data_IF_049148348317
#
_entry.id   IF_049148348317
#
_cell.length_a   1.000
_cell.length_b   1.000
_cell.length_c   1.000
_cell.angle_alpha   90.00
_cell.angle_beta   90.00
_cell.angle_gamma   90.00
#
_symmetry.space_group_name_H-M   'P 1'
#
loop_
_entity.id
_entity.type
_entity.pdbx_description
1 polymer ?
#
# COMPACT_ATOMS: atom_id res chain seq x y z
N UNK A 1 14.83 84.93 17.07
CA UNK A 1 14.86 84.72 16.19
C UNK A 1 13.90 84.43 14.75
N UNK A 2 13.34 85.24 14.28
CA UNK A 2 13.73 84.63 13.02
C UNK A 2 13.03 83.87 12.32
N UNK A 3 11.72 83.30 12.23
CA UNK A 3 12.38 83.41 10.35
C UNK A 3 12.30 82.26 9.88
N UNK A 4 12.00 81.77 8.39
CA UNK A 4 10.73 81.88 7.70
C UNK A 4 10.41 80.83 7.00
N UNK A 5 9.13 80.47 6.63
CA UNK A 5 8.72 79.97 4.62
C UNK A 5 9.29 79.29 4.31
N UNK A 6 8.23 78.47 3.59
CA UNK A 6 7.38 77.92 2.04
C UNK A 6 6.29 76.89 2.07
N UNK A 7 5.55 77.21 1.65
CA UNK A 7 4.29 77.44 0.35
C UNK A 7 5.13 77.18 -0.77
N UNK A 8 4.13 76.81 -1.63
CA UNK A 8 3.25 76.27 -2.23
C UNK A 8 2.84 75.30 -3.39
N UNK A 9 2.43 74.44 -3.60
CA UNK A 9 1.28 74.60 -4.91
C UNK A 9 0.57 73.07 -4.82
N UNK A 10 -0.88 73.22 -4.85
CA UNK A 10 -1.88 73.60 -5.49
C UNK A 10 -2.50 72.51 -6.86
N UNK A 11 -3.19 71.67 -7.13
CA UNK A 11 -3.74 71.44 -8.04
C UNK A 11 -5.29 70.23 -7.52
N UNK A 12 -5.85 70.64 -7.23
CA UNK A 12 -7.09 69.84 -7.46
C UNK A 12 -7.95 70.78 -8.95
N UNK A 13 -9.47 69.78 -9.63
CA UNK A 13 -9.80 69.26 -9.11
C UNK A 13 -10.74 68.18 -10.43
N UNK A 14 -11.17 67.26 -9.99
CA UNK A 14 -12.94 66.88 -10.28
C UNK A 14 -13.02 65.74 -10.17
N UNK A 15 -13.99 65.32 -9.02
CA UNK A 15 -15.70 65.72 -9.26
C UNK A 15 -15.82 65.55 -10.17
N UNK A 16 -16.93 64.72 -10.51
CA UNK A 16 -18.12 64.57 -9.88
C UNK A 16 -19.30 63.39 -10.19
N UNK A 17 -20.12 62.64 -9.80
CA UNK A 17 -21.37 62.79 -8.72
C UNK A 17 -22.01 61.78 -8.34
N UNK A 18 -22.03 60.99 -7.01
CA UNK A 18 -22.89 60.56 -6.05
C UNK A 18 -24.17 59.76 -6.84
N UNK A 19 -23.65 58.75 -5.51
CA UNK A 19 -24.68 58.54 -4.62
C UNK A 19 -25.78 58.01 -5.27
N UNK A 20 -26.37 56.29 -4.01
CA UNK A 20 -26.86 56.33 -2.88
C UNK A 20 -27.11 55.16 -2.22
N UNK A 21 -26.82 54.49 -1.14
CA UNK A 21 -27.50 53.89 -0.45
C UNK A 21 -27.81 52.25 -0.71
N UNK A 22 -28.10 51.29 -0.17
CA UNK A 22 -27.42 51.00 1.28
C UNK A 22 -27.17 49.19 1.10
N UNK A 23 -27.18 48.66 2.05
CA UNK A 23 -26.85 46.82 2.62
C UNK A 23 -26.80 45.90 1.56
N UNK A 24 -25.89 45.36 1.31
CA UNK A 24 -25.80 43.97 2.08
C UNK A 24 -24.89 42.89 2.12
N UNK A 25 -23.99 42.51 3.20
CA UNK A 25 -23.29 41.99 3.80
C UNK A 25 -23.17 40.42 3.17
N UNK A 26 -22.44 40.00 2.28
CA UNK A 26 -22.17 38.88 1.56
C UNK A 26 -21.48 37.83 2.80
N UNK A 27 -22.01 37.22 3.45
CA UNK A 27 -21.74 36.33 4.03
C UNK A 27 -21.58 35.03 3.56
N UNK A 28 -20.51 34.16 3.13
CA UNK A 28 -20.33 32.29 3.06
C UNK A 28 -21.96 32.11 2.87
N UNK A 29 -22.10 30.84 2.16
CA UNK A 29 -22.91 29.89 2.78
C UNK A 29 -22.23 29.04 3.02
N UNK A 30 -22.73 28.63 4.34
CA UNK A 30 -22.66 27.69 5.47
C UNK A 30 -23.33 26.38 4.81
N UNK A 31 -22.61 25.07 4.68
CA UNK A 31 -23.05 23.66 5.16
C UNK A 31 -24.08 23.21 4.99
N UNK A 32 -25.21 23.71 4.98
CA UNK A 32 -26.74 23.12 4.91
C UNK A 32 -27.07 23.08 3.60
N UNK A 33 -26.86 23.67 2.90
CA UNK A 33 -27.24 23.68 1.20
C UNK A 33 -26.69 22.24 0.28
N UNK A 34 -25.31 21.91 0.83
CA UNK A 34 -24.66 20.63 0.38
C UNK A 34 -25.53 19.46 0.95
N UNK A 35 -25.83 19.02 2.17
CA UNK A 35 -26.60 17.94 2.30
C UNK A 35 -28.07 17.75 1.37
N UNK A 36 -28.95 18.76 1.42
CA UNK A 36 -30.06 19.05 0.52
C UNK A 36 -29.72 18.61 -1.17
N UNK A 37 -29.21 18.73 -1.54
CA UNK A 37 -28.39 18.43 -2.90
C UNK A 37 -27.83 16.91 -2.64
N UNK A 38 -27.37 16.22 -1.97
CA UNK A 38 -27.42 15.47 -2.31
C UNK A 38 -28.40 14.33 -1.39
N UNK A 39 -28.97 14.42 -0.85
CA UNK A 39 -30.36 14.28 -0.28
C UNK A 39 -31.33 13.49 -1.78
N UNK A 40 -31.39 14.77 -2.84
CA UNK A 40 -31.93 14.64 -3.90
C UNK A 40 -31.61 14.29 -5.29
N UNK A 41 -30.51 13.22 -4.97
CA UNK A 41 -30.06 12.63 -5.86
C UNK A 41 -30.08 11.12 -5.64
N UNK A 42 -30.70 10.65 -4.63
CA UNK A 42 -31.06 9.36 -4.18
C UNK A 42 -31.93 8.77 -5.46
N UNK A 43 -31.43 8.27 -6.32
CA UNK A 43 -31.94 7.04 -7.50
C UNK A 43 -33.24 6.39 -6.60
N UNK A 44 -33.99 6.26 -8.00
CA UNK A 44 -35.43 5.17 -6.96
C UNK A 44 -34.81 4.17 -6.69
N UNK A 45 -34.06 3.75 -7.55
CA UNK A 45 -33.02 2.34 -7.02
C UNK A 45 -32.33 2.21 -5.99
N UNK A 46 -32.03 3.36 -5.43
CA UNK A 46 -30.92 3.86 -3.68
C UNK A 46 -32.48 3.85 -2.78
N UNK A 47 -33.32 4.10 -3.23
CA UNK A 47 -34.44 4.19 -2.47
C UNK A 47 -35.01 2.84 -1.90
N UNK A 48 -35.45 2.27 -3.03
CA UNK A 48 -35.56 0.80 -3.15
C UNK A 48 -34.66 0.03 -2.53
N UNK A 49 -33.53 -0.20 -2.89
CA UNK A 49 -32.34 -0.39 -1.98
C UNK A 49 -32.04 -0.21 -0.72
N UNK A 50 -32.49 0.87 0.12
CA UNK A 50 -32.62 1.53 1.65
C UNK A 50 -33.95 0.58 2.08
N UNK A 51 -34.91 0.81 1.61
CA UNK A 51 -36.18 -0.15 1.94
C UNK A 51 -35.96 -1.40 2.37
N UNK A 52 -35.59 -1.99 1.35
CA UNK A 52 -35.44 -3.11 1.17
C UNK A 52 -34.23 -3.68 1.76
N UNK A 53 -33.18 -3.29 2.13
CA UNK A 53 -32.25 -3.21 3.68
C UNK A 53 -32.67 -2.95 5.14
N UNK A 54 -33.89 -2.44 4.87
CA UNK A 54 -34.59 -2.14 6.39
C UNK A 54 -35.47 -2.87 6.81
N UNK A 55 -35.91 -3.74 5.48
CA UNK A 55 -37.37 -4.76 5.93
C UNK A 55 -36.20 -5.86 6.30
N UNK A 56 -35.33 -6.40 5.31
CA UNK A 56 -34.50 -7.32 5.93
C UNK A 56 -34.27 -7.47 7.45
N UNK A 57 -33.68 -6.33 8.14
CA UNK A 57 -33.03 -5.94 9.51
C UNK A 57 -34.48 -6.17 10.42
N UNK A 58 -36.03 -5.72 9.98
CA UNK A 58 -36.85 -6.05 10.72
C UNK A 58 -36.97 -7.42 10.81
N UNK A 59 -37.24 -8.19 9.30
CA UNK A 59 -37.13 -9.56 9.38
C UNK A 59 -36.33 -10.45 10.58
N UNK A 60 -34.81 -9.78 10.80
CA UNK A 60 -34.01 -10.14 11.91
C UNK A 60 -34.16 -9.81 12.62
N UNK A 61 -35.26 -9.36 13.44
CA UNK A 61 -35.78 -8.54 14.38
C UNK A 61 -37.27 -10.14 15.22
N UNK A 62 -37.52 -10.33 14.03
CA UNK A 62 -38.95 -10.62 14.29
C UNK A 62 -38.72 -12.01 14.96
N UNK A 63 -39.38 -13.04 15.29
CA UNK A 63 -38.92 -14.50 16.04
C UNK A 63 -38.46 -15.60 15.64
N UNK A 64 -39.25 -15.52 14.31
CA UNK A 64 -39.41 -16.62 13.54
C UNK A 64 -37.96 -17.04 12.98
N UNK A 65 -37.09 -17.85 13.50
CA UNK A 65 -35.72 -17.98 13.07
C UNK A 65 -35.58 -18.83 11.84
N UNK A 66 -36.80 -19.40 11.17
CA UNK A 66 -36.77 -20.06 9.75
C UNK A 66 -36.04 -18.50 8.65
N UNK A 67 -36.83 -17.43 9.05
CA UNK A 67 -36.69 -16.43 8.39
C UNK A 67 -35.27 -15.65 8.10
N UNK A 68 -34.31 -15.67 9.61
CA UNK A 68 -33.01 -15.50 9.51
C UNK A 68 -32.32 -15.72 8.53
N UNK A 69 -31.89 -17.23 8.03
CA UNK A 69 -31.34 -17.57 7.16
C UNK A 69 -30.88 -16.93 5.57
N UNK A 70 -32.71 -16.45 5.07
CA UNK A 70 -32.53 -16.04 3.77
C UNK A 70 -32.39 -14.64 3.97
N UNK A 71 -32.85 -14.13 5.53
CA UNK A 71 -32.81 -12.85 5.08
C UNK A 71 -30.93 -12.23 5.32
N UNK A 72 -30.09 -12.79 6.10
CA UNK A 72 -29.05 -13.21 5.97
C UNK A 72 -27.99 -13.07 4.66
N UNK A 73 -28.57 -14.13 4.14
CA UNK A 73 -28.15 -14.45 2.87
C UNK A 73 -28.23 -13.68 1.43
N UNK A 74 -29.51 -12.91 1.62
CA UNK A 74 -29.99 -11.58 0.96
C UNK A 74 -29.15 -10.59 1.15
N UNK A 75 -29.21 -10.22 2.18
CA UNK A 75 -28.08 -8.92 3.16
C UNK A 75 -26.68 -9.33 2.17
N UNK A 76 -26.21 -10.64 2.41
CA UNK A 76 -24.70 -10.44 1.77
C UNK A 76 -24.97 -10.72 0.05
N UNK A 77 -25.37 -11.14 -0.16
CA UNK A 77 -26.10 -10.92 -1.94
C UNK A 77 -25.47 -9.16 -2.18
N UNK A 78 -26.55 -8.89 -1.76
CA UNK A 78 -26.53 -6.70 -1.71
C UNK A 78 -25.32 -6.10 -1.60
N UNK A 79 -25.15 -6.48 -0.18
CA UNK A 79 -23.70 -6.24 0.09
C UNK A 79 -22.45 -6.59 -0.99
N UNK A 80 -22.58 -8.07 -1.44
CA UNK A 80 -20.98 -8.31 -2.36
C UNK A 80 -21.56 -7.51 -3.69
N UNK A 81 -22.73 -7.35 -3.95
CA UNK A 81 -23.19 -7.05 -5.63
C UNK A 81 -22.61 -5.67 -5.25
N UNK A 82 -22.74 -4.74 -4.32
CA UNK A 82 -22.54 -3.47 -4.15
C UNK A 82 -20.79 -3.25 -4.00
N UNK A 83 -20.41 -4.56 -3.57
CA UNK A 83 -18.33 -4.22 -3.13
C UNK A 83 -17.65 -4.31 -4.78
N UNK A 84 -18.17 -4.70 -5.71
CA UNK A 84 -17.66 -5.22 -7.08
C UNK A 84 -16.85 -3.54 -7.26
N UNK A 85 -17.33 -2.65 -7.07
CA UNK A 85 -17.55 -1.02 -7.67
C UNK A 85 -16.20 -0.70 -6.46
N UNK A 86 -14.36 -0.90 -6.95
CA UNK A 86 -13.48 -0.10 -6.50
C UNK A 86 -13.21 1.30 -5.94
N UNK A 87 -14.20 2.21 -5.87
CA UNK A 87 -14.32 3.27 -5.65
C UNK A 87 -15.52 3.51 -4.50
N UNK A 88 -15.28 4.31 -3.61
CA UNK A 88 -16.03 4.26 -2.32
C UNK A 88 -16.84 3.34 -1.25
N UNK A 89 -16.60 3.47 -0.54
CA UNK A 89 -17.67 2.91 0.28
C UNK A 89 -19.30 2.46 -0.06
N UNK A 90 -19.25 1.21 -0.01
CA UNK A 90 -20.56 0.32 -0.90
C UNK A 90 -21.84 1.65 0.13
N UNK A 91 -22.10 1.90 -1.08
CA UNK A 91 -23.89 2.72 -0.40
C UNK A 91 -24.39 1.48 0.25
N UNK A 92 -24.86 0.18 0.51
CA UNK A 92 -25.32 -0.65 1.24
C UNK A 92 -24.82 -0.33 2.63
N UNK A 93 -23.75 -0.24 2.76
CA UNK A 93 -23.07 -0.25 4.51
C UNK A 93 -23.16 1.33 4.69
N UNK A 94 -23.37 2.12 3.91
CA UNK A 94 -24.38 3.52 4.48
C UNK A 94 -25.41 3.29 5.39
N UNK A 95 -26.44 2.91 4.18
CA UNK A 95 -27.86 2.61 4.72
C UNK A 95 -28.29 1.66 5.52
N UNK A 96 -26.75 0.53 5.75
CA UNK A 96 -26.85 -0.16 7.19
C UNK A 96 -26.57 0.12 8.45
N UNK A 97 -25.51 1.85 8.13
CA UNK A 97 -25.15 2.38 9.01
C UNK A 97 -26.12 2.49 10.57
N UNK A 98 -26.97 3.29 10.17
CA UNK A 98 -28.25 3.41 11.19
C UNK A 98 -28.65 2.12 12.07
N UNK A 99 -28.26 1.26 11.08
CA UNK A 99 -29.07 -0.03 12.35
C UNK A 99 -28.14 -1.01 12.62
N UNK A 100 -26.92 -0.48 12.42
CA UNK A 100 -25.47 -1.49 13.77
C UNK A 100 -26.06 -1.59 14.96
N UNK A 101 -26.33 -0.73 15.81
CA UNK A 101 -27.28 -1.26 17.11
C UNK A 101 -27.72 -2.17 17.01
N UNK A 102 -28.83 -1.93 16.58
CA UNK A 102 -29.74 -3.11 16.26
C UNK A 102 -30.09 -4.25 15.66
N UNK A 103 -28.76 -4.61 15.05
CA UNK A 103 -28.39 -5.84 14.79
C UNK A 103 -27.25 -6.34 15.80
N UNK A 104 -26.41 -5.44 16.66
CA UNK A 104 -25.81 -5.89 17.39
C UNK A 104 -26.33 -6.61 18.66
N UNK A 105 -27.86 -5.60 18.69
CA UNK A 105 -29.13 -6.44 20.21
C UNK A 105 -29.59 -8.06 19.09
N UNK A 106 -29.79 -7.93 18.37
CA UNK A 106 -30.07 -9.32 17.53
C UNK A 106 -29.30 -10.18 17.45
N UNK A 107 -27.94 -9.98 17.36
CA UNK A 107 -27.35 -10.69 17.27
C UNK A 107 -27.12 -11.84 19.15
N UNK A 108 -26.92 -10.39 20.23
CA UNK A 108 -26.98 -11.06 21.60
C UNK A 108 -28.07 -11.95 21.50
N UNK A 109 -29.24 -11.42 21.13
CA UNK A 109 -31.26 -12.17 21.59
C UNK A 109 -30.84 -13.46 20.82
N UNK A 110 -29.92 -13.95 19.96
CA UNK A 110 -29.67 -14.80 19.05
C UNK A 110 -29.48 -16.20 19.61
N UNK A 111 -30.06 -17.46 19.75
CA UNK A 111 -29.35 -18.84 20.30
C UNK A 111 -27.92 -18.74 19.48
N UNK A 112 -27.82 -19.74 20.24
CA UNK A 112 -26.07 -20.15 19.22
C UNK A 112 -26.25 -21.19 18.50
N UNK A 113 -25.84 -20.88 17.45
CA UNK A 113 -26.19 -21.84 15.95
C UNK A 113 -25.54 -21.10 14.71
N UNK A 114 -25.65 -21.91 13.46
CA UNK A 114 -25.05 -21.76 12.53
C UNK A 114 -25.61 -20.18 11.88
N UNK A 115 -26.71 -19.68 12.36
CA UNK A 115 -27.34 -18.24 12.14
C UNK A 115 -26.61 -16.99 12.81
N UNK A 116 -26.27 -17.55 13.86
CA UNK A 116 -25.77 -16.89 14.77
C UNK A 116 -23.99 -16.39 14.58
N UNK A 117 -23.29 -17.46 13.67
CA UNK A 117 -22.00 -17.69 13.16
C UNK A 117 -22.59 -16.11 11.98
N UNK A 118 -23.24 -16.58 11.26
CA UNK A 118 -23.66 -15.43 9.83
C UNK A 118 -23.79 -14.34 10.34
N UNK A 119 -24.51 -14.23 11.16
CA UNK A 119 -24.79 -12.79 11.91
C UNK A 119 -23.48 -11.90 11.89
N UNK A 120 -22.82 -13.03 13.42
CA UNK A 120 -21.47 -12.13 13.20
C UNK A 120 -20.42 -11.48 12.19
N UNK A 121 -20.74 -12.79 11.44
CA UNK A 121 -19.73 -12.20 9.40
C UNK A 121 -20.30 -11.08 8.86
N UNK A 122 -21.36 -10.74 8.93
CA UNK A 122 -22.48 -9.40 8.59
C UNK A 122 -22.20 -8.50 9.40
N UNK A 123 -22.32 -8.57 10.63
CA UNK A 123 -21.81 -7.36 11.58
C UNK A 123 -20.35 -6.80 11.66
N UNK A 124 -19.54 -8.27 11.62
CA UNK A 124 -17.51 -8.06 11.24
C UNK A 124 -17.41 -6.72 10.08
N UNK A 125 -18.28 -7.23 8.55
CA UNK A 125 -18.58 -6.01 7.91
C UNK A 125 -19.15 -5.04 7.84
N UNK A 126 -20.10 -4.96 8.69
CA UNK A 126 -20.69 -3.26 8.99
C UNK A 126 -19.80 -2.36 9.69
N UNK A 127 -19.06 -3.46 10.53
CA UNK A 127 -18.20 -2.99 11.46
C UNK A 127 -17.23 -2.00 11.42
N UNK A 128 -16.87 -1.89 10.04
CA UNK A 128 -15.57 -1.29 9.02
C UNK A 128 -16.26 -0.15 8.78
N UNK A 129 -17.62 -0.16 8.67
CA UNK A 129 -18.07 1.41 8.42
C UNK A 129 -18.61 2.57 9.63
N UNK A 130 -18.30 1.79 10.84
CA UNK A 130 -18.46 2.26 12.05
C UNK A 130 -17.50 2.70 12.64
N UNK A 131 -16.70 3.51 13.28
CA UNK A 131 -15.72 3.87 13.94
C UNK A 131 -15.44 3.30 15.24
N UNK A 132 -15.91 2.16 15.75
CA UNK A 132 -15.61 1.37 17.00
C UNK A 132 -14.90 0.38 16.58
N UNK A 133 -13.77 0.77 17.82
CA UNK A 133 -12.35 0.36 17.23
C UNK A 133 -12.90 -1.36 17.81
N UNK A 134 -12.15 -2.09 17.37
CA UNK A 134 -11.81 -3.42 17.42
C UNK A 134 -13.47 -4.30 17.51
N UNK A 135 -14.05 -3.59 16.32
CA UNK A 135 -15.64 -4.81 16.67
C UNK A 135 -15.44 -5.63 15.54
N UNK A 136 -14.80 -5.34 14.53
CA UNK A 136 -14.84 -5.99 12.90
C UNK A 136 -14.27 -7.41 13.90
N UNK A 137 -12.71 -7.44 14.23
CA UNK A 137 -11.92 -8.66 14.45
C UNK A 137 -12.79 -9.79 15.37
N UNK A 138 -13.40 -9.32 16.21
CA UNK A 138 -13.90 -10.01 16.98
C UNK A 138 -15.18 -10.61 16.87
N UNK A 139 -15.73 -10.07 16.20
CA UNK A 139 -16.86 -10.91 15.44
C UNK A 139 -16.81 -11.71 14.71
N UNK A 140 -15.30 -11.58 13.64
CA UNK A 140 -14.81 -12.26 12.71
C UNK A 140 -14.59 -13.64 13.26
N UNK A 141 -13.99 -13.21 14.19
CA UNK A 141 -13.10 -14.52 15.20
C UNK A 141 -14.67 -15.28 15.93
N UNK A 142 -15.90 -14.99 15.96
CA UNK A 142 -17.28 -15.52 16.61
C UNK A 142 -17.41 -15.87 15.20
N UNK A 143 -17.38 -15.75 14.03
CA UNK A 143 -17.98 -15.95 12.75
C UNK A 143 -17.98 -17.32 12.36
N UNK A 144 -17.96 -17.61 11.26
CA UNK A 144 -18.12 -18.87 10.55
C UNK A 144 -16.69 -19.94 9.61
N UNK A 145 -15.85 -18.40 10.14
CA UNK A 145 -14.54 -18.73 9.22
C UNK A 145 -14.68 -18.58 7.64
N UNK A 146 -15.75 -17.67 7.46
CA UNK A 146 -16.03 -17.92 5.35
C UNK A 146 -14.66 -17.40 5.25
N UNK A 147 -14.80 -17.81 3.68
CA UNK A 147 -13.66 -17.39 2.83
C UNK A 147 -13.36 -15.75 2.64
N UNK A 148 -12.31 -15.03 2.80
CA UNK A 148 -12.00 -13.87 2.96
C UNK A 148 -12.56 -13.04 1.51
N UNK A 149 -12.08 -13.76 0.54
CA UNK A 149 -12.37 -13.34 -0.61
C UNK A 149 -14.11 -13.05 -0.87
N UNK A 150 -14.86 -13.60 -0.30
CA UNK A 150 -15.99 -13.20 -0.08
C UNK A 150 -16.74 -12.04 -0.03
N UNK A 151 -16.04 -11.45 0.90
CA UNK A 151 -16.78 -9.84 1.05
C UNK A 151 -15.67 -8.72 0.57
N UNK A 152 -14.54 -9.35 -0.45
CA UNK A 152 -14.19 -8.04 -0.77
C UNK A 152 -12.86 -7.77 -0.45
N UNK A 153 -11.98 -6.63 -1.37
CA UNK A 153 -10.67 -6.12 -1.12
C UNK A 153 -11.02 -5.70 0.39
N UNK A 154 -11.49 -4.45 0.16
CA UNK A 154 -11.99 -3.28 0.86
C UNK A 154 -12.05 -3.72 2.70
N UNK A 155 -12.85 -4.99 3.10
CA UNK A 155 -12.98 -5.49 4.07
C UNK A 155 -11.54 -6.46 4.61
N UNK A 156 -11.14 -7.05 3.83
CA UNK A 156 -9.73 -7.34 3.94
C UNK A 156 -8.80 -6.69 4.56
N UNK A 157 -8.88 -5.48 3.91
CA UNK A 157 -7.70 -4.21 4.09
C UNK A 157 -8.46 -3.45 5.40
N UNK A 158 -9.30 -3.50 5.53
CA UNK A 158 -9.76 -3.03 7.36
C UNK A 158 -9.64 -4.27 7.88
N UNK A 159 -9.89 -5.27 8.16
CA UNK A 159 -9.47 -6.22 8.87
C UNK A 159 -7.93 -6.36 9.21
N UNK A 160 -6.95 -6.39 7.70
CA UNK A 160 -5.34 -6.48 8.31
C UNK A 160 -5.01 -5.75 9.38
N UNK A 161 -5.42 -4.35 8.94
CA UNK A 161 -5.09 -2.99 9.62
C UNK A 161 -5.97 -3.11 11.07
N UNK A 162 -6.56 -4.27 11.82
CA UNK A 162 -7.29 -4.56 13.21
C UNK A 162 -6.56 -5.14 13.54
N UNK A 163 -6.40 -6.54 12.95
CA UNK A 163 -5.29 -7.56 13.41
C UNK A 163 -4.14 -6.77 13.49
N UNK A 164 -3.54 -6.01 12.73
CA UNK A 164 -1.95 -5.45 13.06
C UNK A 164 -2.12 -4.75 14.46
N UNK A 165 -3.42 -4.15 14.81
CA UNK A 165 -3.63 -3.36 15.96
C UNK A 165 -3.84 -4.23 17.41
N UNK A 166 -4.15 -5.12 17.08
CA UNK A 166 -4.37 -6.12 18.09
C UNK A 166 -3.33 -6.85 18.53
N UNK A 167 -2.68 -7.09 17.37
CA UNK A 167 -1.00 -7.72 17.94
C UNK A 167 -0.40 -6.55 18.51
N UNK A 168 -0.31 -5.88 18.11
CA UNK A 168 0.60 -4.43 18.91
C UNK A 168 0.33 -4.59 20.51
N UNK A 169 -1.41 -4.81 20.79
CA UNK A 169 -1.41 -4.88 22.34
C UNK A 169 -1.84 -5.73 23.09
N UNK A 170 -1.58 -6.98 22.28
CA UNK A 170 -1.66 -8.62 22.74
C UNK A 170 -0.24 -8.42 23.42
N UNK A 171 -0.69 -8.64 25.09
CA UNK A 171 0.79 -9.03 25.98
C UNK A 171 1.33 -10.67 25.54
N UNK A 172 2.38 -10.13 25.82
CA UNK A 172 3.68 -11.37 25.25
C UNK A 172 2.65 -12.72 25.65
N UNK A 173 1.83 -12.94 26.96
CA UNK A 173 1.47 -14.07 27.40
C UNK A 173 0.52 -14.73 26.94
N UNK A 174 -0.52 -14.14 25.83
CA UNK A 174 -1.58 -14.23 25.39
C UNK A 174 -1.41 -15.21 24.24
N UNK A 175 -0.17 -15.97 24.51
CA UNK A 175 0.15 -17.44 22.87
C UNK A 175 -1.06 -17.34 22.04
N UNK A 176 -2.56 -17.80 22.47
CA UNK A 176 -3.74 -18.33 21.95
C UNK A 176 -4.37 -17.27 21.15
N UNK A 177 -3.97 -16.07 21.48
CA UNK A 177 -4.68 -15.07 20.65
C UNK A 177 -3.56 -15.04 19.49
N UNK A 178 -2.61 -15.14 19.99
CA UNK A 178 -1.39 -14.93 18.69
C UNK A 178 -1.58 -15.81 18.05
N UNK A 179 -1.52 -17.25 18.26
CA UNK A 179 -2.05 -17.99 16.99
C UNK A 179 -3.08 -17.75 16.64
N UNK A 180 -4.18 -17.67 17.29
CA UNK A 180 -5.37 -17.02 16.09
C UNK A 180 -5.69 -16.19 15.15
N UNK A 181 -4.40 -14.93 15.53
CA UNK A 181 -4.58 -13.85 14.53
C UNK A 181 -3.26 -14.49 13.40
N UNK A 182 -2.24 -14.97 13.78
CA UNK A 182 -1.00 -15.53 13.09
C UNK A 182 -1.88 -16.84 11.72
N UNK A 183 -2.78 -17.05 12.45
CA UNK A 183 -3.87 -18.15 11.23
C UNK A 183 -4.52 -17.41 10.61
N UNK A 184 -5.37 -16.23 10.90
CA UNK A 184 -5.76 -15.27 9.99
C UNK A 184 -4.84 -14.72 9.05
N UNK A 185 -3.69 -14.10 9.63
CA UNK A 185 -2.19 -13.58 8.80
C UNK A 185 -2.15 -14.37 7.45
N UNK A 186 -1.93 -16.02 7.78
CA UNK A 186 -1.62 -17.00 7.11
C UNK A 186 -2.83 -16.73 5.98
N UNK A 187 -4.25 -16.40 6.33
CA UNK A 187 -5.30 -16.37 5.14
C UNK A 187 -5.27 -15.34 4.38
N UNK A 188 -4.46 -14.04 4.84
CA UNK A 188 -4.54 -12.46 4.57
C UNK A 188 -3.66 -12.32 3.38
N UNK A 189 -2.74 -12.70 3.94
CA UNK A 189 -1.28 -12.60 2.75
C UNK A 189 -1.34 -13.20 1.87
N UNK A 190 -2.06 -14.51 1.33
CA UNK A 190 -1.65 -14.94 -0.22
C UNK A 190 -2.73 -14.40 -0.70
N UNK A 191 -3.84 -14.27 -0.13
CA UNK A 191 -5.28 -13.34 -0.48
C UNK A 191 -4.72 -11.96 -1.12
N UNK A 192 -3.85 -11.02 -0.81
CA UNK A 192 -3.42 -10.04 -0.89
C UNK A 192 -2.72 -10.06 -1.91
N UNK A 193 -1.35 -11.35 -2.18
CA UNK A 193 -0.71 -11.75 -3.11
C UNK A 193 -1.24 -11.43 -4.43
N UNK A 194 -2.59 -12.59 -4.36
CA UNK A 194 -2.89 -13.01 -5.45
C UNK A 194 -3.98 -11.69 -6.25
N UNK A 195 -3.92 -10.81 -5.23
CA UNK A 195 -5.03 -9.45 -5.95
C UNK A 195 -4.06 -8.51 -6.34
N UNK A 196 -2.93 -8.47 -6.29
CA UNK A 196 -2.18 -7.16 -6.61
C UNK A 196 -2.11 -6.34 -5.64
N UNK A 197 -1.96 -6.50 -3.85
CA UNK A 197 -1.86 -5.87 -3.37
C UNK A 197 -0.50 -6.32 -2.08
N UNK A 198 0.09 -6.25 -3.22
CA UNK A 198 1.34 -6.82 -2.40
C UNK A 198 2.13 -5.98 -1.28
N UNK A 199 2.00 -4.55 -1.42
CA UNK A 199 2.21 -3.49 -0.92
C UNK A 199 1.74 -3.55 0.90
N UNK A 200 -0.02 -3.94 1.04
CA UNK A 200 -0.74 -4.28 1.59
C UNK A 200 -0.45 -5.39 2.17
N UNK A 201 0.25 -6.33 1.79
CA UNK A 201 0.71 -7.59 2.71
C UNK A 201 1.99 -7.51 3.06
N UNK A 202 2.93 -6.52 2.49
CA UNK A 202 4.03 -6.47 3.08
C UNK A 202 4.54 -5.65 4.72
N UNK A 203 3.07 -4.67 4.64
CA UNK A 203 2.54 -3.67 5.45
C UNK A 203 1.88 -4.65 6.69
N UNK A 204 1.26 -5.14 6.56
CA UNK A 204 0.47 -6.21 7.34
C UNK A 204 1.72 -7.06 8.60
N UNK A 205 2.85 -7.55 7.22
CA UNK A 205 3.81 -8.52 8.20
C UNK A 205 4.99 -7.62 8.37
N UNK A 206 5.00 -6.31 8.21
CA UNK A 206 5.91 -5.62 9.17
C UNK A 206 5.61 -4.77 10.21
N UNK A 207 4.22 -4.76 10.45
CA UNK A 207 3.84 -4.23 11.66
C UNK A 207 3.34 -5.56 12.68
N UNK A 208 3.36 -6.68 11.96
CA UNK A 208 3.50 -7.79 12.82
C UNK A 208 5.14 -8.47 13.43
N UNK A 209 6.00 -7.56 12.83
CA UNK A 209 7.52 -8.40 12.72
C UNK A 209 7.56 -9.46 12.16
N UNK A 210 6.77 -10.21 11.52
CA UNK A 210 6.96 -11.48 10.73
C UNK A 210 6.83 -12.15 9.43
N UNK A 211 8.30 -10.81 8.99
CA UNK A 211 8.45 -10.93 7.80
C UNK A 211 9.29 -11.87 7.26
N UNK A 212 9.75 -13.13 8.20
CA UNK A 212 9.87 -14.33 7.46
C UNK A 212 9.34 -14.99 7.08
N UNK A 213 7.87 -14.77 6.76
CA UNK A 213 6.59 -15.85 6.18
C UNK A 213 6.97 -15.33 4.83
N UNK A 214 7.00 -13.97 4.39
CA UNK A 214 6.93 -13.30 3.02
C UNK A 214 7.70 -14.79 1.89
N UNK A 215 8.70 -14.55 2.53
CA UNK A 215 9.65 -15.44 1.99
C UNK A 215 8.74 -17.05 0.79
N UNK A 216 7.97 -17.53 1.38
CA UNK A 216 6.75 -18.56 1.02
C UNK A 216 6.15 -18.13 -0.14
N UNK A 217 5.82 -16.94 0.04
CA UNK A 217 4.20 -16.60 -0.71
C UNK A 217 4.82 -15.84 -1.84
N UNK A 218 5.68 -15.39 -2.10
CA UNK A 218 6.25 -14.47 -3.68
C UNK A 218 6.11 -15.42 -4.25
N UNK A 219 5.65 -15.12 -5.63
CA UNK A 219 5.62 -15.69 -6.82
C UNK A 219 6.86 -14.71 -7.76
N UNK A 220 7.14 -15.40 -9.06
CA UNK A 220 8.05 -14.43 -9.57
C UNK A 220 7.98 -13.17 -10.66
N UNK A 221 6.59 -13.03 -10.48
CA UNK A 221 5.58 -11.74 -11.02
C UNK A 221 5.69 -10.61 -9.78
N UNK A 222 5.73 -10.75 -8.41
CA UNK A 222 5.72 -10.00 -7.30
C UNK A 222 6.73 -9.85 -6.82
N UNK A 223 7.58 -10.30 -6.63
CA UNK A 223 9.40 -10.10 -6.38
C UNK A 223 9.53 -9.02 -6.88
N UNK A 224 9.47 -8.84 -7.86
CA UNK A 224 10.23 -6.91 -8.63
C UNK A 224 9.34 -6.33 -7.36
N UNK A 225 8.01 -5.85 -7.28
CA UNK A 225 7.52 -4.74 -6.52
C UNK A 225 7.85 -5.20 -5.44
N UNK A 226 7.72 -6.12 -4.57
CA UNK A 226 7.78 -6.19 -3.17
C UNK A 226 9.34 -6.01 -2.76
N UNK A 227 10.63 -6.26 -3.55
CA UNK A 227 11.63 -5.67 -3.43
C UNK A 227 12.14 -4.39 -3.04
N UNK A 228 10.94 -3.18 -4.30
CA UNK A 228 11.34 -2.05 -4.67
C UNK A 228 10.77 -1.35 -3.54
N UNK A 229 9.22 -1.92 -3.28
CA UNK A 229 8.69 -1.60 -1.89
C UNK A 229 9.34 -1.09 -1.04
N UNK A 230 9.60 -2.58 -0.36
CA UNK A 230 11.22 -3.05 1.22
C UNK A 230 12.37 -2.13 0.77
N UNK A 231 12.87 -1.95 -0.34
CA UNK A 231 13.89 -1.41 -0.22
C UNK A 231 13.56 0.68 -0.49
N UNK A 232 12.21 0.69 -0.68
CA UNK A 232 12.02 2.14 -0.92
C UNK A 232 11.43 2.30 0.53
N UNK A 233 10.86 1.46 1.54
CA UNK A 233 10.49 1.48 3.25
C UNK A 233 11.81 1.85 4.14
N UNK A 234 13.03 1.36 4.03
CA UNK A 234 14.80 1.84 4.18
C UNK A 234 14.74 2.69 4.42
N UNK A 235 14.56 4.04 3.77
CA UNK A 235 14.89 4.85 4.00
C UNK A 235 14.06 5.75 5.57
N UNK A 236 12.56 5.06 5.35
CA UNK A 236 11.52 5.72 6.44
C UNK A 236 12.42 5.02 7.57
N UNK A 237 12.60 3.81 8.37
CA UNK A 237 12.21 2.53 9.27
C UNK A 237 13.69 2.95 9.75
N UNK A 238 13.78 3.62 11.56
CA UNK A 238 15.03 3.80 11.62
C UNK A 238 15.57 1.97 12.01
N UNK A 239 17.14 2.57 12.67
CA UNK A 239 18.05 1.14 12.61
C UNK A 239 17.60 0.55 14.71
N UNK A 240 17.12 -0.47 14.64
CA UNK A 240 17.67 -1.34 13.77
C UNK A 240 16.38 -2.18 12.91
N UNK A 241 15.33 -1.78 12.74
CA UNK A 241 14.56 -2.53 11.84
C UNK A 241 14.70 -2.37 10.30
N UNK A 242 15.59 -1.36 9.84
CA UNK A 242 15.58 -1.15 8.84
C UNK A 242 16.35 -2.34 7.77
N UNK A 243 17.74 -3.18 9.64
CA UNK A 243 18.48 -3.77 8.45
C UNK A 243 17.36 -5.53 8.32
N UNK A 244 16.84 -5.70 9.33
CA UNK A 244 15.98 -6.80 9.07
C UNK A 244 15.21 -6.69 7.53
N UNK A 245 14.89 -5.61 7.21
CA UNK A 245 14.25 -5.43 6.21
C UNK A 245 15.06 -5.41 4.78
N UNK A 246 16.05 -5.08 5.31
CA UNK A 246 17.37 -5.16 4.17
C UNK A 246 17.47 -6.71 3.92
N UNK A 247 17.94 -7.66 4.92
CA UNK A 247 18.00 -9.16 5.02
C UNK A 247 16.92 -9.44 3.98
N UNK A 248 15.39 -9.60 4.36
CA UNK A 248 14.19 -10.03 3.87
C UNK A 248 14.56 -9.80 2.36
N UNK A 249 14.60 -8.40 2.38
CA UNK A 249 14.58 -8.24 0.60
C UNK A 249 15.73 -8.85 -0.05
N UNK A 250 17.31 -9.15 0.59
CA UNK A 250 18.04 -10.10 0.25
C UNK A 250 17.60 -11.04 -0.16
N UNK A 251 17.58 -11.92 1.41
CA UNK A 251 16.98 -12.98 1.08
C UNK A 251 15.74 -13.73 -0.49
N UNK A 252 14.67 -12.52 -0.76
CA UNK A 252 13.74 -12.72 -1.39
C UNK A 252 14.46 -12.74 -2.91
N UNK A 253 15.82 -12.20 -3.03
CA UNK A 253 16.37 -11.58 -4.42
C UNK A 253 17.32 -12.70 -5.10
N UNK A 254 18.17 -13.25 -3.71
CA UNK A 254 18.65 -14.54 -3.66
C UNK A 254 17.67 -15.95 -3.63
N UNK A 255 16.49 -15.87 -3.50
CA UNK A 255 15.81 -17.21 -3.89
C UNK A 255 15.64 -16.91 -5.45
N UNK A 256 15.25 -15.77 -5.88
CA UNK A 256 15.02 -15.25 -7.11
C UNK A 256 16.23 -15.31 -8.60
N UNK A 257 17.45 -15.74 -7.99
CA UNK A 257 19.16 -15.62 -8.50
C UNK A 257 19.11 -14.20 -8.71
N UNK A 258 18.76 -13.26 -8.26
CA UNK A 258 19.03 -11.82 -8.60
C UNK A 258 20.06 -11.49 -7.74
N UNK A 259 21.32 -11.80 -8.14
CA UNK A 259 22.44 -11.58 -7.57
C UNK A 259 23.41 -10.17 -7.14
N UNK A 260 23.21 -9.38 -8.25
CA UNK A 260 23.21 -8.31 -8.67
C UNK A 260 22.60 -6.68 -7.49
N UNK A 261 21.45 -7.22 -7.19
CA UNK A 261 20.51 -6.32 -6.68
C UNK A 261 20.57 -6.92 -5.19
N UNK A 262 20.56 -7.81 -4.76
CA UNK A 262 21.16 -8.81 -3.75
C UNK A 262 22.34 -8.02 -3.05
N UNK A 263 23.47 -8.48 -3.67
CA UNK A 263 24.96 -7.64 -3.53
C UNK A 263 24.48 -5.83 -3.38
N UNK A 264 24.10 -5.47 -3.98
CA UNK A 264 23.52 -3.85 -3.99
C UNK A 264 23.01 -3.83 -2.10
N UNK A 265 22.44 -4.36 -1.85
CA UNK A 265 21.52 -4.51 -0.72
C UNK A 265 22.28 -5.33 0.53
N UNK A 266 23.34 -6.14 0.56
CA UNK A 266 24.44 -6.50 1.30
C UNK A 266 25.49 -5.26 1.22
N UNK A 267 25.77 -4.71 0.58
CA UNK A 267 26.63 -3.42 0.50
C UNK A 267 26.27 -2.49 1.48
N UNK A 268 24.79 -1.89 1.24
CA UNK A 268 23.88 -1.21 2.26
C UNK A 268 24.22 -1.13 4.00
N UNK A 269 24.54 -3.01 4.07
CA UNK A 269 24.04 -3.66 5.19
C UNK A 269 25.38 -3.84 6.05
N UNK A 270 26.32 -3.45 4.97
CA UNK A 270 28.22 -3.35 5.34
C UNK A 270 28.54 -4.88 5.72
N UNK A 271 27.91 -5.70 5.65
CA UNK A 271 28.60 -6.73 6.22
C UNK A 271 28.53 -8.21 5.35
N UNK A 272 30.24 -7.90 5.47
CA UNK A 272 31.27 -8.36 4.46
C UNK A 272 31.22 -10.57 4.07
N UNK A 273 30.48 -10.86 5.40
CA UNK A 273 30.24 -12.38 4.88
C UNK A 273 28.87 -12.29 3.87
N UNK A 274 28.03 -12.26 4.17
CA UNK A 274 26.94 -11.85 3.72
C UNK A 274 27.22 -11.68 2.09
N UNK A 275 28.66 -10.45 1.77
CA UNK A 275 28.46 -10.26 0.26
C UNK A 275 29.68 -11.17 -0.22
N UNK A 276 30.44 -12.24 0.43
CA UNK A 276 31.00 -12.98 0.04
C UNK A 276 30.10 -14.32 -0.38
N UNK A 277 29.27 -14.44 0.32
CA UNK A 277 27.96 -15.31 0.54
C UNK A 277 27.34 -15.13 -1.04
N UNK A 278 26.61 -14.28 -1.29
CA UNK A 278 26.18 -13.94 -2.53
C UNK A 278 26.69 -13.92 -3.68
N UNK A 279 28.34 -13.94 -3.88
CA UNK A 279 29.48 -13.74 -4.33
C UNK A 279 29.52 -15.22 -5.05
N UNK A 280 29.74 -15.94 -3.84
CA UNK A 280 30.30 -17.56 -4.43
C UNK A 280 29.28 -18.35 -4.28
N UNK A 281 27.75 -17.73 -4.33
CA UNK A 281 26.64 -18.24 -4.46
C UNK A 281 26.33 -18.61 -6.34
N UNK A 282 26.92 -17.45 -6.60
CA UNK A 282 27.02 -16.88 -8.12
C UNK A 282 27.37 -17.95 -9.33
N UNK A 283 26.85 -18.65 -10.06
CA UNK A 283 27.86 -19.73 -10.91
C UNK A 283 27.99 -19.09 -12.26
N UNK A 284 27.58 -17.94 -12.57
CA UNK A 284 27.19 -17.00 -14.42
C UNK A 284 28.96 -16.02 -13.92
N UNK A 285 29.75 -16.34 -14.61
CA UNK A 285 31.08 -15.73 -14.60
C UNK A 285 30.56 -14.19 -15.09
N UNK A 286 29.70 -14.25 -16.29
CA UNK A 286 29.39 -12.61 -16.58
C UNK A 286 28.64 -11.51 -15.35
N UNK A 287 28.04 -12.73 -15.02
CA UNK A 287 27.17 -11.56 -13.40
C UNK A 287 28.49 -11.61 -12.32
N UNK A 288 29.04 -12.60 -12.36
CA UNK A 288 30.42 -12.29 -11.42
C UNK A 288 31.35 -11.03 -11.54
N UNK A 289 31.54 -10.92 -12.89
CA UNK A 289 32.92 -9.82 -13.85
C UNK A 289 31.71 -8.41 -13.44
N UNK A 290 30.51 -8.82 -13.69
CA UNK A 290 29.51 -7.32 -13.30
C UNK A 290 29.75 -6.73 -11.35
N UNK A 291 29.24 -8.19 -10.88
CA UNK A 291 29.20 -7.67 -9.25
C UNK A 291 30.60 -7.06 -8.93
N UNK A 292 31.99 -7.63 -9.47
CA UNK A 292 33.02 -7.52 -9.41
C UNK A 292 33.72 -6.53 -9.60
N UNK A 293 33.36 -5.41 -10.70
CA UNK A 293 32.68 -3.99 -11.47
C UNK A 293 32.21 -2.92 -9.91
N UNK A 294 30.93 -3.44 -9.66
CA UNK A 294 30.35 -3.21 -8.47
C UNK A 294 30.82 -2.69 -7.01
N UNK A 295 32.05 -4.02 -6.45
CA UNK A 295 32.78 -3.71 -5.39
C UNK A 295 34.07 -3.08 -5.33
N UNK A 296 34.59 -3.18 -7.10
CA UNK A 296 35.52 -2.02 -7.12
C UNK A 296 35.00 -0.73 -7.03
N UNK A 297 33.82 -0.26 -7.57
CA UNK A 297 33.34 1.03 -7.12
C UNK A 297 33.29 1.38 -5.95
N UNK A 298 32.54 0.08 -5.41
CA UNK A 298 32.52 0.40 -3.55
C UNK A 298 33.84 0.51 -3.31
N UNK A 299 34.96 0.57 -3.62
CA UNK A 299 36.07 0.37 -2.52
C UNK A 299 36.40 -1.16 -1.98
N UNK A 300 35.41 -2.14 -1.78
CA UNK A 300 35.36 -3.27 -1.35
C UNK A 300 35.99 -4.17 -1.60
N UNK A 301 37.26 -4.81 -1.01
CA UNK A 301 38.02 -5.93 -1.94
C UNK A 301 37.54 -6.84 -0.95
N UNK A 302 37.28 -8.16 -1.92
CA UNK A 302 37.19 -9.56 -1.33
C UNK A 302 38.18 -10.62 -1.54
N UNK A 303 38.53 -11.53 -0.82
CA UNK A 303 39.94 -12.00 -0.11
C UNK A 303 38.85 -13.44 -0.97
N UNK A 304 39.10 -14.04 -2.24
CA UNK A 304 38.31 -14.57 -2.78
C UNK A 304 39.00 -15.86 -2.76
N UNK A 305 38.68 -17.32 -2.98
CA UNK A 305 39.46 -18.49 -2.60
C UNK A 305 40.36 -18.77 -4.19
N UNK A 306 41.25 -19.39 -4.36
CA UNK A 306 41.67 -19.45 -5.49
C UNK A 306 41.42 -20.08 -6.79
N UNK A 307 40.51 -21.30 -5.96
CA UNK A 307 39.51 -22.22 -6.61
C UNK A 307 38.51 -21.33 -7.87
N UNK A 308 38.21 -20.22 -7.47
CA UNK A 308 37.26 -19.84 -8.20
C UNK A 308 37.62 -19.49 -9.82
N UNK A 309 36.58 -19.63 -10.79
CA UNK A 309 36.94 -19.65 -12.12
C UNK A 309 37.41 -18.54 -12.36
N UNK A 310 38.44 -17.89 -13.17
CA UNK A 310 38.19 -16.15 -13.60
C UNK A 310 39.06 -15.50 -12.55
N UNK A 311 39.59 -16.27 -11.31
CA UNK A 311 40.20 -15.37 -10.00
C UNK A 311 41.00 -14.10 -10.56
N UNK A 312 41.81 -14.30 -11.39
CA UNK A 312 42.64 -13.44 -11.82
C UNK A 312 42.21 -12.43 -12.48
N UNK A 313 41.25 -12.61 -13.24
CA UNK A 313 40.28 -11.39 -14.17
C UNK A 313 39.51 -10.93 -12.88
N UNK A 314 38.80 -11.46 -11.86
CA UNK A 314 37.85 -10.42 -10.97
C UNK A 314 38.71 -9.94 -10.03
N UNK A 315 39.67 -10.46 -9.46
CA UNK A 315 40.86 -9.84 -9.15
C UNK A 315 41.18 -8.41 -9.20
N UNK A 316 41.41 -8.38 -10.64
CA UNK A 316 41.79 -7.22 -11.09
C UNK A 316 41.10 -6.16 -11.51
N UNK A 317 39.56 -6.44 -11.59
CA UNK A 317 38.53 -6.01 -11.96
C UNK A 317 38.24 -5.27 -10.64
N UNK A 318 38.01 -6.09 -9.53
CA UNK A 318 37.87 -5.30 -8.06
C UNK A 318 38.41 -4.52 -7.36
N UNK A 319 39.94 -4.70 -8.31
CA UNK A 319 41.29 -3.53 -7.84
C UNK A 319 41.19 -2.39 -8.99
N UNK A 320 40.15 -2.28 -10.01
CA UNK A 320 39.58 -1.18 -10.99
C UNK A 320 40.95 -0.90 -11.70
N UNK A 321 42.20 -2.07 -11.87
CA UNK A 321 43.15 -1.16 -12.57
C UNK A 321 43.23 -1.29 -14.20
N UNK A 322 41.99 -1.38 -14.72
CA UNK A 322 41.88 -1.17 -16.24
C UNK A 322 40.23 -0.20 -16.20
N UNK A 323 40.17 0.59 -15.46
CA UNK A 323 39.08 1.72 -15.09
C UNK A 323 39.74 2.37 -16.09
N UNK A 324 40.64 3.05 -16.47
CA UNK A 324 41.20 3.89 -17.23
C UNK A 324 41.08 3.77 -19.01
N UNK A 325 41.65 2.61 -19.20
CA UNK A 325 41.28 1.80 -20.50
C UNK A 325 40.16 1.60 -20.76
N UNK A 326 38.86 0.89 -19.58
CA UNK A 326 37.18 1.00 -19.97
C UNK A 326 36.99 2.68 -20.44
N UNK A 327 36.77 3.55 -19.37
CA UNK A 327 36.69 4.75 -19.86
C UNK A 327 37.19 5.22 -21.27
N UNK A 328 38.43 5.01 -21.29
CA UNK A 328 38.93 5.53 -22.56
C UNK A 328 37.89 4.92 -24.15
N UNK A 329 37.82 3.23 -23.93
CA UNK A 329 37.41 2.29 -24.88
C UNK A 329 35.78 3.09 -25.09
N UNK A 330 34.79 3.29 -24.06
CA UNK A 330 33.59 3.66 -23.51
C UNK A 330 33.69 5.18 -24.38
N UNK A 331 34.23 6.22 -23.70
CA UNK A 331 34.74 7.57 -24.75
C UNK A 331 34.37 6.94 -26.23
N UNK A 332 35.34 6.24 -27.05
CA UNK A 332 35.53 6.59 -28.40
C UNK A 332 33.88 5.91 -28.42
N UNK A 333 33.47 4.88 -28.27
CA UNK A 333 32.17 4.28 -28.90
C UNK A 333 30.99 5.18 -28.72
N UNK A 334 31.23 6.12 -27.55
CA UNK A 334 29.46 7.03 -28.03
C UNK A 334 30.34 8.00 -28.52
N UNK A 335 31.38 8.43 -29.67
CA UNK A 335 31.83 9.11 -29.80
C UNK A 335 31.64 8.63 -31.01
N UNK A 336 31.79 7.72 -31.37
CA UNK A 336 31.42 6.94 -33.02
C UNK A 336 29.99 6.78 -33.17
N UNK A 337 28.91 6.57 -32.50
CA UNK A 337 27.52 6.53 -32.12
C UNK A 337 27.26 8.27 -32.67
N UNK A 338 27.21 9.26 -32.07
CA UNK A 338 27.45 10.43 -32.06
C UNK A 338 27.34 10.94 -33.37
N UNK A 339 29.19 10.50 -33.95
CA UNK A 339 29.19 10.64 -35.41
C UNK A 339 28.18 10.05 -36.36
N UNK A 340 27.74 8.81 -36.12
CA UNK A 340 26.82 8.17 -37.04
C UNK A 340 25.20 8.82 -36.88
N UNK A 341 24.98 8.95 -35.75
CA UNK A 341 23.70 9.84 -35.63
C UNK A 341 24.08 11.58 -36.34
N UNK A 342 24.72 11.95 -36.09
CA UNK A 342 25.10 13.19 -36.85
C UNK A 342 25.04 13.19 -38.48
N UNK A 343 25.48 12.01 -38.90
CA UNK A 343 25.80 11.79 -40.42
C UNK A 343 24.47 11.28 -40.91
N UNK A 344 23.44 10.75 -39.97
CA UNK A 344 22.39 9.93 -40.42
C UNK A 344 21.31 11.51 -40.61
N UNK A 345 21.38 12.31 -39.46
CA UNK A 345 20.67 13.41 -39.39
C UNK A 345 20.91 14.78 -40.59
N UNK A 346 22.07 14.51 -41.37
CA UNK A 346 22.76 15.43 -42.62
C UNK A 346 22.28 14.33 -43.66
N UNK A 347 21.93 13.63 -43.89
CA UNK A 347 21.65 12.87 -44.88
C UNK A 347 20.10 13.01 -44.99
N UNK A 348 19.34 12.80 -43.95
CA UNK A 348 17.66 13.25 -44.11
C UNK A 348 17.37 14.57 -44.31
N UNK A 349 18.49 15.57 -43.53
CA UNK A 349 18.46 17.16 -44.08
C UNK A 349 18.88 17.40 -45.55
N UNK A 350 19.56 16.91 -46.39
CA UNK A 350 19.91 16.32 -47.63
C UNK A 350 19.28 16.05 -48.69
N UNK A 351 17.95 15.40 -48.22
CA UNK A 351 17.08 14.24 -48.52
C UNK A 351 15.68 15.01 -48.80
N UNK A 352 15.44 16.47 -47.96
CA UNK A 352 14.39 17.34 -48.03
C UNK A 352 14.58 18.42 -49.26
N UNK A 353 15.84 18.53 -49.71
CA UNK A 353 15.58 19.22 -50.96
C UNK A 353 15.58 18.52 -52.12
#
# INVERSE_FOLDING_TARGET
>A
MEEAKNKKENKLPEKTDEKDKDKEKGQQPSGKDKEKKEEQELSEEDKQLQEDLEMMVERLSDKNTALYRPALEELRRQIRSSTTSMTSVPKPLKFLRPHYGKLKEIYDGMAAGENKRFCADVVSVLAMTMSGERECLKYRLLGSQEELASWGHEYVRHLAGEVAKEWQEVEENDKTQQETLLKLVKEIVPYNMAHNAEHEACDLLMEIERLDMLEDYIDENAYGKVCLYLTSCVSYVPEPENSALLRCALNIFKKFNRYPEALRLALMLNDVELVENIFTSCKDIVIQKQMAFMLGRHGMFLELNEDVEDYEDLTEIMSNVQLNSNFLALAREVNEQKKINSVRRRSLDNGCR
#
